data_IF_058612787637
#
_entry.id   IF_058612787637
#
_cell.length_a   1.000
_cell.length_b   1.000
_cell.length_c   1.000
_cell.angle_alpha   90.00
_cell.angle_beta   90.00
_cell.angle_gamma   90.00
#
_symmetry.space_group_name_H-M   'P 1'
#
loop_
_entity.id
_entity.type
_entity.pdbx_description
1 polymer ?
#
# COMPACT_ATOMS: atom_id res chain seq x y z
N UNK A 1 35.83 37.72 17.85
CA UNK A 1 36.00 37.32 16.77
C UNK A 1 37.24 38.03 15.88
N UNK A 2 38.29 37.25 15.66
CA UNK A 2 39.67 37.49 15.60
C UNK A 2 39.88 38.59 13.89
N UNK A 3 38.20 38.26 13.13
CA UNK A 3 38.24 38.29 11.76
C UNK A 3 38.06 39.62 11.94
N UNK A 4 37.11 40.40 13.02
CA UNK A 4 36.16 41.82 13.16
C UNK A 4 37.06 42.48 13.33
N UNK A 5 38.57 42.62 13.69
CA UNK A 5 39.44 43.74 13.92
C UNK A 5 40.61 43.85 12.31
N UNK A 6 40.09 42.61 11.90
CA UNK A 6 41.11 42.65 10.23
C UNK A 6 40.00 43.24 9.72
N UNK A 7 38.77 43.11 9.53
CA UNK A 7 37.67 43.81 9.10
C UNK A 7 37.93 45.24 8.97
N UNK A 8 37.68 45.62 10.46
CA UNK A 8 37.85 47.13 10.48
C UNK A 8 39.06 47.83 10.23
N UNK A 9 40.22 47.24 10.04
CA UNK A 9 41.47 47.77 9.87
C UNK A 9 41.58 47.58 7.85
N UNK A 10 40.92 46.80 7.70
CA UNK A 10 40.97 46.83 5.94
C UNK A 10 39.94 47.94 5.10
N UNK A 11 39.02 48.43 6.11
CA UNK A 11 37.98 48.83 5.57
C UNK A 11 38.87 50.89 4.81
N UNK A 12 40.04 50.75 4.51
CA UNK A 12 41.06 51.63 3.69
C UNK A 12 41.21 51.51 2.85
N UNK A 13 42.31 50.03 2.48
CA UNK A 13 43.03 49.66 1.48
C UNK A 13 42.63 48.27 0.78
N UNK A 14 42.04 47.53 1.75
CA UNK A 14 41.19 46.24 1.24
C UNK A 14 41.01 45.78 -0.07
N UNK A 15 40.47 46.62 -0.91
CA UNK A 15 39.68 46.66 -1.87
C UNK A 15 40.89 46.74 -3.29
N UNK A 16 41.32 47.17 -3.24
CA UNK A 16 42.60 47.18 -4.61
C UNK A 16 42.38 45.65 -5.15
N UNK A 17 43.21 44.74 -4.57
CA UNK A 17 42.77 43.14 -4.84
C UNK A 17 41.46 42.85 -5.09
N UNK A 18 40.47 42.95 -4.37
CA UNK A 18 39.36 43.09 -5.01
C UNK A 18 38.76 43.15 -6.32
N UNK A 19 39.00 44.50 -6.32
CA UNK A 19 38.84 44.77 -7.89
C UNK A 19 39.78 44.47 -8.74
N UNK A 20 40.79 44.11 -8.97
CA UNK A 20 41.54 43.57 -9.76
C UNK A 20 41.63 41.73 -10.15
N UNK A 21 40.93 41.47 -8.97
CA UNK A 21 40.44 40.04 -9.21
C UNK A 21 38.86 40.28 -10.24
N UNK A 22 38.25 41.28 -9.70
CA UNK A 22 36.55 41.57 -10.63
C UNK A 22 36.79 41.82 -12.36
N UNK A 23 37.72 43.22 -12.15
CA UNK A 23 38.40 43.11 -13.46
C UNK A 23 38.86 41.83 -14.49
N UNK A 24 39.63 40.62 -13.81
CA UNK A 24 39.92 39.47 -14.31
C UNK A 24 38.53 38.98 -15.12
N UNK A 25 37.43 38.78 -13.91
CA UNK A 25 36.22 38.31 -14.08
C UNK A 25 35.57 39.42 -15.21
N UNK A 26 35.26 40.51 -14.97
CA UNK A 26 34.23 41.26 -16.17
C UNK A 26 35.41 40.89 -17.28
N UNK A 27 36.79 40.90 -17.61
CA UNK A 27 37.61 40.39 -18.99
C UNK A 27 36.75 39.65 -19.16
N UNK A 28 37.01 38.10 -18.52
CA UNK A 28 36.57 36.97 -18.87
C UNK A 28 35.06 36.83 -19.52
N UNK A 29 34.18 37.63 -18.46
CA UNK A 29 32.68 37.49 -19.59
C UNK A 29 32.53 38.11 -20.78
N UNK A 30 33.22 39.33 -20.89
CA UNK A 30 33.72 39.94 -22.17
C UNK A 30 34.33 39.67 -23.15
N UNK A 31 35.36 38.69 -23.02
CA UNK A 31 35.38 37.37 -23.78
C UNK A 31 34.75 36.24 -24.58
N UNK A 32 33.78 36.43 -23.41
CA UNK A 32 33.02 35.41 -23.44
C UNK A 32 31.62 35.43 -23.17
N UNK A 33 30.62 36.14 -24.44
CA UNK A 33 29.32 36.79 -23.89
C UNK A 33 28.10 35.82 -24.34
N UNK A 34 28.62 35.06 -25.13
CA UNK A 34 27.51 33.34 -25.15
C UNK A 34 27.50 32.36 -24.24
N UNK A 35 28.80 33.07 -23.04
CA UNK A 35 28.70 31.75 -21.63
C UNK A 35 27.35 32.50 -20.83
N UNK A 36 26.42 32.10 -20.91
CA UNK A 36 25.20 32.31 -19.90
C UNK A 36 25.76 31.30 -18.76
N UNK A 37 25.96 32.01 -17.76
CA UNK A 37 25.63 31.73 -16.19
C UNK A 37 24.69 30.86 -16.17
N UNK A 38 24.45 29.23 -16.22
CA UNK A 38 23.09 28.66 -16.14
C UNK A 38 22.82 29.15 -14.56
N UNK A 39 21.55 29.70 -14.31
CA UNK A 39 20.78 29.73 -13.14
C UNK A 39 21.13 28.46 -12.64
N UNK A 40 21.55 28.14 -11.40
CA UNK A 40 21.52 26.68 -10.58
C UNK A 40 20.20 26.31 -10.22
N UNK A 41 19.38 26.87 -10.27
CA UNK A 41 17.81 26.76 -10.42
C UNK A 41 17.14 25.83 -11.77
N UNK A 42 17.88 26.08 -12.86
CA UNK A 42 17.58 25.21 -14.02
C UNK A 42 18.00 24.16 -13.95
N UNK A 43 19.14 23.43 -12.89
CA UNK A 43 20.10 22.29 -12.32
C UNK A 43 18.36 21.39 -12.00
N UNK A 44 17.82 22.09 -10.35
CA UNK A 44 16.46 22.05 -10.23
C UNK A 44 15.01 21.17 -11.85
N UNK A 45 15.17 22.11 -12.53
CA UNK A 45 14.37 22.13 -13.59
C UNK A 45 14.46 20.31 -14.46
N UNK A 46 15.29 20.49 -14.57
CA UNK A 46 15.73 18.73 -14.96
C UNK A 46 14.83 17.61 -14.17
N UNK A 47 15.43 17.73 -13.31
CA UNK A 47 14.62 16.49 -12.26
C UNK A 47 13.20 16.49 -11.69
N UNK A 48 12.42 17.64 -12.79
CA UNK A 48 10.79 17.45 -12.38
C UNK A 48 10.26 16.43 -12.77
N UNK A 49 10.48 15.91 -13.40
CA UNK A 49 10.15 14.44 -14.20
C UNK A 49 10.23 12.94 -13.24
N UNK A 50 9.02 12.34 -13.00
CA UNK A 50 9.26 11.39 -12.43
C UNK A 50 10.14 9.91 -13.36
N UNK A 51 10.52 8.96 -12.71
CA UNK A 51 11.62 7.87 -13.26
C UNK A 51 10.60 7.58 -14.59
N UNK A 52 9.12 7.44 -14.18
CA UNK A 52 8.61 6.57 -15.26
C UNK A 52 7.66 7.66 -16.51
N UNK A 53 7.83 9.41 -16.30
CA UNK A 53 7.88 9.89 -17.22
C UNK A 53 8.88 10.04 -18.16
N UNK A 54 10.42 9.85 -17.53
CA UNK A 54 11.81 9.90 -18.36
C UNK A 54 11.92 8.92 -19.37
N UNK A 55 11.47 7.28 -18.97
CA UNK A 55 10.88 6.27 -19.30
C UNK A 55 10.35 5.86 -20.44
N UNK A 56 8.80 6.89 -20.27
CA UNK A 56 8.16 6.88 -21.46
C UNK A 56 8.14 7.90 -22.54
N UNK A 57 9.55 8.73 -21.92
CA UNK A 57 9.59 9.58 -23.47
C UNK A 57 10.98 9.22 -24.14
N UNK A 58 11.92 8.54 -23.61
CA UNK A 58 12.90 7.15 -24.35
C UNK A 58 12.50 6.71 -25.10
N UNK A 59 11.15 5.69 -24.65
CA UNK A 59 10.38 4.91 -25.49
C UNK A 59 10.04 5.73 -26.76
N UNK A 60 9.22 6.71 -26.30
CA UNK A 60 8.50 7.56 -27.70
C UNK A 60 9.61 8.37 -28.35
N UNK A 61 10.79 8.24 -28.18
CA UNK A 61 11.67 8.88 -28.42
C UNK A 61 12.22 7.83 -29.58
N UNK A 62 12.66 6.84 -28.91
CA UNK A 62 13.24 5.66 -29.18
C UNK A 62 12.53 4.91 -30.83
N UNK A 63 11.16 5.05 -30.39
CA UNK A 63 10.28 4.86 -31.57
C UNK A 63 9.90 5.63 -32.79
N UNK A 64 10.06 6.84 -32.05
CA UNK A 64 9.89 8.00 -32.78
C UNK A 64 11.41 7.63 -34.18
N UNK A 65 12.51 7.35 -33.24
CA UNK A 65 13.66 7.68 -34.23
C UNK A 65 14.20 5.92 -34.81
N UNK A 66 13.33 4.92 -34.76
CA UNK A 66 13.17 3.74 -35.28
C UNK A 66 12.44 3.71 -36.65
N UNK A 67 10.99 4.36 -36.24
CA UNK A 67 10.35 4.85 -37.51
C UNK A 67 11.22 5.59 -38.59
N UNK A 68 12.24 6.64 -38.11
CA UNK A 68 12.75 7.59 -39.42
C UNK A 68 14.30 7.12 -39.86
N UNK A 69 15.08 6.46 -38.88
CA UNK A 69 15.95 6.05 -39.38
C UNK A 69 16.23 4.64 -39.65
N UNK A 70 15.38 3.64 -39.62
CA UNK A 70 15.63 2.45 -39.92
C UNK A 70 16.39 1.65 -39.49
N UNK A 71 17.30 1.98 -38.52
CA UNK A 71 18.65 1.72 -37.56
C UNK A 71 17.46 1.41 -36.00
N UNK A 72 18.00 -0.23 -35.84
CA UNK A 72 17.66 -1.01 -34.59
C UNK A 72 18.09 -0.31 -33.17
N UNK A 73 19.65 -0.07 -33.71
CA UNK A 73 19.72 0.63 -32.26
C UNK A 73 20.56 2.11 -32.38
N UNK A 74 19.52 3.11 -31.91
CA UNK A 74 19.97 4.05 -32.18
C UNK A 74 20.37 4.76 -30.61
N UNK A 75 21.79 5.29 -30.31
CA UNK A 75 22.41 5.56 -28.92
C UNK A 75 21.46 6.76 -28.54
N UNK A 76 20.46 7.41 -27.61
CA UNK A 76 19.98 8.28 -27.47
C UNK A 76 20.79 8.90 -26.27
N UNK A 77 21.12 10.76 -26.31
CA UNK A 77 22.01 11.09 -25.55
C UNK A 77 21.29 11.39 -24.64
N UNK A 78 21.36 10.41 -23.07
CA UNK A 78 20.47 10.24 -21.96
C UNK A 78 20.59 11.55 -21.31
N UNK A 79 21.36 13.03 -21.69
CA UNK A 79 21.35 14.02 -20.86
C UNK A 79 19.66 14.79 -20.76
N UNK A 80 18.66 14.51 -21.35
CA UNK A 80 17.15 14.51 -21.24
C UNK A 80 16.41 13.92 -20.37
N UNK A 81 17.26 12.69 -20.19
CA UNK A 81 16.26 11.88 -19.43
C UNK A 81 16.52 11.58 -18.12
N UNK A 82 17.43 12.90 -17.78
CA UNK A 82 17.55 12.41 -15.88
C UNK A 82 16.65 12.71 -14.85
N UNK A 83 16.61 11.50 -14.27
CA UNK A 83 15.49 11.06 -13.21
C UNK A 83 16.23 11.36 -11.94
N UNK A 84 15.79 12.02 -10.88
CA UNK A 84 15.91 12.19 -9.22
C UNK A 84 16.39 10.81 -8.60
N UNK A 85 16.27 9.87 -8.91
CA UNK A 85 16.32 8.30 -8.46
C UNK A 85 17.08 7.85 -9.91
N UNK A 86 18.52 7.49 -9.88
CA UNK A 86 19.18 6.66 -10.24
C UNK A 86 19.10 5.13 -10.46
N UNK A 87 18.78 4.05 -11.28
CA UNK A 87 18.96 2.58 -11.01
C UNK A 87 19.71 2.17 -9.16
N UNK A 88 20.94 2.72 -9.09
CA UNK A 88 21.73 2.72 -8.08
C UNK A 88 21.14 3.45 -6.59
N UNK A 89 20.09 4.44 -7.13
CA UNK A 89 19.42 4.52 -5.83
C UNK A 89 18.14 3.66 -5.58
N UNK A 90 17.32 2.85 -6.54
CA UNK A 90 16.46 2.42 -6.51
C UNK A 90 16.82 0.87 -5.57
N UNK A 91 18.22 0.50 -6.19
CA UNK A 91 18.97 -0.84 -5.32
C UNK A 91 19.63 -0.23 -4.24
N UNK A 92 19.88 0.43 -3.54
CA UNK A 92 20.00 0.77 -2.47
C UNK A 92 18.70 0.93 -1.45
N UNK A 93 17.42 1.37 -2.45
CA UNK A 93 16.04 1.67 -1.36
C UNK A 93 15.82 0.24 -1.17
N UNK A 94 16.05 -0.95 -2.39
CA UNK A 94 15.67 -2.17 -1.81
C UNK A 94 16.23 -3.01 -0.64
N UNK A 95 17.15 -2.76 -0.92
CA UNK A 95 18.59 -3.45 0.30
C UNK A 95 18.43 -2.48 1.71
N UNK A 96 18.07 -1.51 1.86
CA UNK A 96 17.45 -0.86 3.14
C UNK A 96 15.88 -1.55 3.53
N UNK A 97 15.49 -2.11 3.04
CA UNK A 97 14.40 -2.91 3.65
C UNK A 97 14.23 -4.02 3.71
N UNK A 98 13.47 -4.66 5.04
CA UNK A 98 13.40 -6.22 4.15
C UNK A 98 11.77 -6.22 3.10
N UNK A 99 12.04 -7.13 2.74
CA UNK A 99 10.57 -7.70 1.80
C UNK A 99 9.55 -7.50 2.17
N UNK A 100 9.57 -8.14 3.49
CA UNK A 100 8.61 -7.86 4.72
C UNK A 100 7.75 -6.80 5.06
N UNK A 101 8.75 -5.18 5.07
CA UNK A 101 8.76 -3.93 5.47
C UNK A 101 8.17 -3.37 4.23
N UNK A 102 7.89 -3.66 3.20
CA UNK A 102 7.54 -3.05 1.74
C UNK A 102 7.89 -1.24 2.33
N UNK A 103 9.09 -0.91 1.94
CA UNK A 103 9.19 0.30 1.73
C UNK A 103 8.92 1.50 3.38
N UNK A 104 8.74 0.73 4.35
CA UNK A 104 8.26 1.39 5.37
C UNK A 104 6.79 1.39 5.42
N UNK A 105 5.87 0.38 4.94
CA UNK A 105 4.46 0.27 4.84
C UNK A 105 4.59 -0.73 5.96
N UNK A 106 4.82 -1.77 6.28
CA UNK A 106 4.78 -2.19 7.34
C UNK A 106 6.20 -2.38 8.10
N UNK A 107 6.24 -2.79 9.40
CA UNK A 107 7.22 -3.36 10.27
C UNK A 107 7.92 -4.73 10.67
N UNK A 108 8.39 -4.90 10.37
CA UNK A 108 9.22 -6.49 10.75
C UNK A 108 9.79 -6.58 11.44
N UNK A 109 9.21 -7.38 12.56
CA UNK A 109 9.54 -7.89 14.08
C UNK A 109 9.62 -9.29 14.54
N UNK A 110 10.19 -10.27 13.22
CA UNK A 110 10.21 -11.24 13.51
C UNK A 110 11.35 -11.59 14.55
N UNK A 111 12.08 -11.22 13.98
CA UNK A 111 13.87 -11.40 14.48
C UNK A 111 13.79 -10.89 16.44
N UNK A 112 12.63 -9.77 16.89
CA UNK A 112 12.24 -9.80 17.86
C UNK A 112 11.61 -10.40 18.94
N UNK A 113 10.53 -11.14 17.86
CA UNK A 113 9.76 -12.44 18.31
C UNK A 113 10.43 -13.37 18.67
N UNK A 114 11.55 -13.39 17.76
CA UNK A 114 12.17 -14.94 18.36
C UNK A 114 12.88 -14.66 19.44
N UNK A 115 13.46 -13.68 19.59
CA UNK A 115 14.42 -13.48 20.67
C UNK A 115 13.31 -13.15 21.99
N UNK A 116 12.15 -12.84 21.81
CA UNK A 116 11.38 -13.07 23.00
C UNK A 116 10.77 -14.47 23.50
N UNK A 117 10.23 -14.48 22.44
CA UNK A 117 10.29 -16.38 22.76
C UNK A 117 11.50 -17.17 23.47
N UNK A 118 12.29 -17.09 23.36
CA UNK A 118 13.26 -16.95 24.09
C UNK A 118 13.68 -16.77 25.73
N UNK A 119 13.02 -15.64 26.10
CA UNK A 119 13.09 -15.36 27.71
C UNK A 119 12.71 -16.46 28.47
N UNK A 120 13.10 -15.83 29.49
CA UNK A 120 13.02 -17.38 30.51
C UNK A 120 11.84 -16.73 31.48
N UNK A 121 10.70 -17.52 31.75
CA UNK A 121 9.61 -17.02 32.53
C UNK A 121 8.34 -16.47 31.65
N UNK A 122 8.60 -16.09 30.39
CA UNK A 122 7.34 -16.20 29.72
C UNK A 122 6.68 -17.12 28.68
N UNK A 123 5.34 -17.01 28.18
CA UNK A 123 4.85 -17.57 27.17
C UNK A 123 4.76 -18.08 25.98
N UNK A 124 5.08 -19.14 25.28
CA UNK A 124 5.24 -19.16 23.64
C UNK A 124 4.10 -18.80 23.53
N UNK A 125 4.03 -17.51 22.61
CA UNK A 125 3.41 -16.42 22.01
C UNK A 125 3.36 -16.75 20.67
N UNK A 126 2.05 -16.90 19.42
CA UNK A 126 2.41 -16.76 18.38
C UNK A 126 2.82 -15.29 17.93
N UNK A 127 3.44 -14.52 16.48
CA UNK A 127 4.02 -13.86 15.92
C UNK A 127 2.65 -12.49 16.30
N UNK A 128 1.19 -12.84 15.92
CA UNK A 128 0.43 -11.83 15.82
C UNK A 128 -0.06 -11.95 17.26
N UNK A 129 0.04 -12.00 18.26
CA UNK A 129 -0.20 -12.25 19.60
C UNK A 129 1.04 -11.27 19.90
N UNK A 130 2.13 -11.45 19.97
CA UNK A 130 3.08 -10.68 20.15
C UNK A 130 3.12 -9.45 20.02
N UNK A 131 2.70 -8.98 17.97
CA UNK A 131 2.72 -7.55 18.00
C UNK A 131 1.48 -6.71 18.60
N UNK A 132 0.13 -7.68 19.81
CA UNK A 132 -0.13 -6.69 20.58
C UNK A 132 0.59 -6.74 22.36
N UNK A 133 1.06 -7.64 22.63
CA UNK A 133 1.45 -7.64 24.09
C UNK A 133 2.99 -6.71 23.89
N UNK A 134 3.97 -6.56 22.73
CA UNK A 134 5.09 -6.05 22.77
C UNK A 134 5.30 -5.25 23.41
N UNK A 135 4.41 -4.05 23.38
CA UNK A 135 4.28 -2.76 24.29
C UNK A 135 4.17 -3.15 26.06
N UNK A 136 3.44 -3.97 26.04
CA UNK A 136 3.11 -4.66 27.73
C UNK A 136 3.64 -4.45 28.78
N UNK A 137 5.19 -4.44 28.86
CA UNK A 137 6.29 -4.55 29.71
C UNK A 137 5.93 -5.09 31.09
N UNK A 138 4.54 -4.70 31.90
CA UNK A 138 3.75 -4.87 33.19
C UNK A 138 3.66 -6.50 33.07
N UNK A 139 3.30 -6.77 31.91
CA UNK A 139 2.98 -8.28 32.03
C UNK A 139 4.15 -9.27 32.39
N UNK A 140 5.38 -8.70 31.93
CA UNK A 140 6.23 -9.48 32.20
C UNK A 140 7.05 -9.63 34.11
N UNK A 141 7.13 -10.84 34.20
CA UNK A 141 8.12 -11.14 35.58
C UNK A 141 9.28 -10.28 36.35
N UNK A 142 9.26 -9.38 36.84
CA UNK A 142 10.60 -9.11 37.46
C UNK A 142 11.52 -10.12 37.15
N UNK A 143 11.48 -11.17 37.86
CA UNK A 143 12.28 -12.49 37.50
C UNK A 143 12.86 -12.52 36.05
N UNK A 144 12.16 -12.83 34.88
CA UNK A 144 12.54 -12.57 33.95
C UNK A 144 12.97 -11.16 33.20
N UNK A 145 13.32 -9.86 34.00
CA UNK A 145 14.23 -8.94 33.80
C UNK A 145 15.43 -8.75 33.43
N UNK A 146 16.02 -10.28 33.30
CA UNK A 146 17.65 -10.45 32.90
C UNK A 146 18.08 -10.06 31.82
N UNK A 147 19.46 -10.44 32.10
CA UNK A 147 20.48 -9.66 30.78
C UNK A 147 20.08 -9.93 29.25
N UNK A 148 19.21 -10.98 28.72
CA UNK A 148 18.42 -11.58 28.18
C UNK A 148 17.41 -10.41 27.65
N UNK A 149 16.76 -10.47 28.29
CA UNK A 149 15.64 -9.34 28.08
C UNK A 149 16.29 -7.97 27.85
N UNK A 150 17.33 -7.22 28.71
CA UNK A 150 17.91 -6.62 28.09
C UNK A 150 18.60 -6.39 26.73
N UNK A 151 18.91 -7.27 26.14
CA UNK A 151 19.41 -7.33 25.05
C UNK A 151 18.30 -7.05 23.47
N UNK A 152 16.96 -8.35 24.61
CA UNK A 152 15.90 -7.95 23.31
C UNK A 152 15.11 -6.70 23.38
N UNK A 153 15.49 -6.07 24.75
CA UNK A 153 15.13 -4.66 24.57
C UNK A 153 15.70 -3.60 23.63
N UNK A 154 17.35 -3.71 23.77
CA UNK A 154 18.32 -3.33 22.91
C UNK A 154 17.80 -3.12 21.86
N UNK A 155 17.99 -4.91 20.95
CA UNK A 155 17.71 -5.17 19.90
C UNK A 155 16.42 -4.18 19.19
N UNK A 156 14.87 -4.16 19.97
CA UNK A 156 14.27 -3.63 20.13
C UNK A 156 13.99 -2.25 19.21
N UNK A 157 14.52 -1.36 19.92
CA UNK A 157 14.90 0.04 20.19
C UNK A 157 15.86 0.74 18.80
N UNK A 158 17.17 -0.31 19.19
CA UNK A 158 17.68 -0.05 18.11
C UNK A 158 16.79 -0.44 16.37
N UNK A 159 15.94 -1.47 16.11
CA UNK A 159 15.49 -1.82 15.20
C UNK A 159 14.28 -0.78 14.64
N UNK A 160 13.76 -0.20 15.62
CA UNK A 160 12.63 1.07 15.62
C UNK A 160 13.89 2.36 15.12
N UNK A 161 14.88 2.54 15.90
CA UNK A 161 15.31 3.83 15.36
C UNK A 161 15.70 3.39 13.88
N UNK A 162 16.20 2.53 13.75
CA UNK A 162 16.78 2.51 12.22
C UNK A 162 15.85 2.26 11.09
N UNK A 163 14.24 2.24 11.75
CA UNK A 163 13.41 1.63 10.82
C UNK A 163 12.75 3.18 10.64
N UNK A 164 12.51 4.44 11.25
CA UNK A 164 12.08 6.26 11.71
C UNK A 164 13.05 6.35 10.37
N UNK A 165 14.80 6.09 10.81
CA UNK A 165 15.69 6.82 9.96
C UNK A 165 15.16 6.70 8.50
N UNK A 166 14.76 4.95 7.84
CA UNK A 166 15.31 4.78 6.60
C UNK A 166 13.25 4.97 6.13
N UNK A 167 12.48 4.69 6.93
CA UNK A 167 11.49 5.08 6.55
C UNK A 167 10.19 6.28 6.47
N UNK A 168 10.99 7.06 7.66
CA UNK A 168 10.29 8.38 8.17
C UNK A 168 11.36 9.93 8.22
N UNK A 169 12.20 10.05 7.04
CA UNK A 169 13.81 10.67 7.61
C UNK A 169 12.91 12.12 7.47
N UNK A 170 12.09 12.61 7.76
CA UNK A 170 11.46 13.87 8.16
C UNK A 170 11.10 13.98 9.34
N UNK A 171 11.21 12.92 10.32
CA UNK A 171 11.27 12.53 11.64
C UNK A 171 12.29 12.97 12.35
N UNK A 172 11.89 13.90 13.09
CA UNK A 172 13.03 14.79 14.14
C UNK A 172 13.40 13.43 15.22
N UNK A 173 13.94 12.41 15.10
CA UNK A 173 14.28 11.35 15.82
C UNK A 173 14.24 11.73 16.97
N UNK A 174 16.02 12.55 16.96
CA UNK A 174 16.55 12.84 17.78
C UNK A 174 16.18 13.86 19.26
N UNK A 175 14.65 15.11 18.41
CA UNK A 175 14.10 15.54 18.95
C UNK A 175 13.02 14.56 19.98
N UNK A 176 12.55 13.78 19.14
CA UNK A 176 11.66 12.96 20.58
C UNK A 176 12.82 11.57 21.48
N UNK A 177 13.43 11.56 21.14
CA UNK A 177 14.37 10.98 22.16
C UNK A 177 14.53 11.66 23.12
N UNK A 178 14.74 12.75 23.21
CA UNK A 178 15.39 13.61 24.00
C UNK A 178 14.04 14.20 24.88
N UNK A 179 12.67 14.16 24.41
CA UNK A 179 11.58 14.16 25.19
C UNK A 179 11.02 13.36 25.78
N UNK A 180 11.55 11.85 24.90
CA UNK A 180 11.32 10.92 25.95
C UNK A 180 12.08 10.35 27.18
N UNK A 181 13.35 10.84 27.02
CA UNK A 181 14.46 11.05 28.37
C UNK A 181 14.06 11.96 29.19
N UNK A 182 13.51 13.20 29.06
CA UNK A 182 13.12 14.03 29.74
C UNK A 182 11.42 13.65 30.23
N UNK A 183 11.04 13.53 30.32
CA UNK A 183 9.54 12.53 30.25
C UNK A 183 9.76 11.67 31.10
N UNK A 184 11.07 10.82 31.09
CA UNK A 184 11.16 9.74 31.72
C UNK A 184 11.78 10.02 32.94
N UNK A 185 13.07 10.77 33.22
CA UNK A 185 13.15 11.64 34.23
C UNK A 185 12.86 12.22 35.24
N UNK A 186 11.40 12.57 34.47
CA UNK A 186 10.31 13.51 35.89
C UNK A 186 9.80 12.14 35.98
N UNK A 187 8.75 11.21 35.45
CA UNK A 187 8.38 10.26 35.97
C UNK A 187 9.23 9.57 36.86
N UNK A 188 10.66 9.23 36.92
CA UNK A 188 10.75 8.45 37.39
C UNK A 188 11.84 9.27 38.92
N UNK A 189 11.85 10.42 38.71
CA UNK A 189 11.75 11.37 40.15
C UNK A 189 10.62 11.22 40.94
N UNK A 190 9.10 11.43 40.04
CA UNK A 190 7.81 11.29 40.94
C UNK A 190 7.54 9.87 41.47
N UNK A 191 7.95 9.15 40.92
CA UNK A 191 7.77 7.54 41.50
C UNK A 191 8.53 7.40 43.16
N UNK A 192 9.84 7.93 42.90
CA UNK A 192 10.93 7.60 43.77
C UNK A 192 10.38 8.55 45.40
N UNK A 193 9.34 9.77 45.01
CA UNK A 193 8.42 10.59 46.03
C UNK A 193 7.82 9.97 46.73
N UNK A 194 6.75 9.14 45.84
CA UNK A 194 5.52 8.20 46.26
C UNK A 194 6.10 6.80 46.43
N UNK A 195 7.34 5.91 46.91
CA UNK A 195 7.87 5.24 47.09
C UNK A 195 8.70 4.92 48.05
N UNK A 196 8.79 5.26 49.33
CA UNK A 196 9.44 5.25 50.69
C UNK A 196 9.27 4.45 51.26
N UNK A 197 8.87 3.65 51.06
CA UNK A 197 9.01 1.90 51.57
C UNK A 197 10.50 1.32 51.08
N UNK A 198 11.66 2.30 51.57
CA UNK A 198 13.19 1.84 51.24
C UNK A 198 13.16 0.41 52.08
N UNK A 199 13.36 -0.85 51.39
CA UNK A 199 14.16 -2.06 51.54
C UNK A 199 15.66 -1.71 52.03
N UNK A 200 15.50 -1.98 53.03
CA UNK A 200 16.76 -1.45 53.75
C UNK A 200 17.60 -2.77 53.19
N UNK A 201 18.22 -2.27 52.21
CA UNK A 201 19.41 -3.49 51.28
C UNK A 201 20.97 -3.02 51.44
N UNK A 202 21.70 -3.99 51.51
CA UNK A 202 23.28 -3.75 52.10
C UNK A 202 24.31 -4.49 50.77
N UNK A 203 24.34 -3.40 49.89
CA UNK A 203 24.93 -3.89 48.21
C UNK A 203 26.80 -4.83 48.52
N UNK A 204 27.20 -4.15 49.80
CA UNK A 204 28.20 -5.10 49.84
C UNK A 204 28.58 -6.48 50.42
N UNK A 205 26.87 -6.72 51.05
CA UNK A 205 26.45 -8.25 51.23
C UNK A 205 25.45 -8.73 50.55
N UNK A 206 25.15 -8.00 49.84
CA UNK A 206 23.50 -8.43 49.22
C UNK A 206 22.82 -8.93 50.45
N UNK A 207 22.71 -8.59 51.06
CA UNK A 207 21.30 -8.99 52.15
C UNK A 207 20.18 -7.28 52.65
N UNK A 208 19.21 -7.93 52.77
CA UNK A 208 17.93 -7.17 52.78
C UNK A 208 17.59 -7.19 54.24
N UNK A 209 17.53 -6.33 55.15
CA UNK A 209 16.98 -5.78 56.16
C UNK A 209 15.37 -5.54 56.73
N UNK A 210 14.48 -6.29 57.40
CA UNK A 210 13.90 -5.98 57.36
C UNK A 210 12.92 -4.89 58.92
N UNK A 211 14.42 -4.01 59.09
CA UNK A 211 14.55 -3.04 60.52
C UNK A 211 15.88 -2.19 60.52
N UNK A 212 15.34 -1.13 60.64
CA UNK A 212 16.20 0.13 60.41
C UNK A 212 17.77 -0.52 61.54
N UNK A 213 17.44 -1.00 62.74
CA UNK A 213 18.34 -0.95 63.43
C UNK A 213 18.73 -2.48 63.45
N UNK A 214 18.19 -3.68 62.55
CA UNK A 214 18.74 -4.60 62.30
C UNK A 214 20.44 -4.30 61.02
N UNK A 215 20.23 -3.32 59.95
CA UNK A 215 20.88 -2.92 59.21
C UNK A 215 22.04 -1.43 59.84
N UNK A 216 21.86 -1.12 60.67
CA UNK A 216 22.58 0.07 61.64
C UNK A 216 23.92 -1.02 61.91
N UNK A 217 22.85 -2.08 62.75
CA UNK A 217 24.20 -3.15 63.53
C UNK A 217 25.26 -3.79 62.54
N UNK A 218 24.64 -4.23 61.62
CA UNK A 218 25.12 -4.99 60.39
C UNK A 218 25.91 -4.07 59.49
N UNK A 219 25.79 -2.76 59.24
CA UNK A 219 26.91 -1.81 59.41
C UNK A 219 28.34 -1.73 59.79
N UNK A 220 27.78 -1.89 60.92
CA UNK A 220 29.33 -1.46 62.22
C UNK A 220 29.71 -3.06 62.18
N UNK A 221 29.52 -4.02 61.86
CA UNK A 221 29.42 -5.73 61.97
C UNK A 221 30.95 -5.93 61.26
N UNK A 222 31.94 -6.31 62.29
CA UNK A 222 32.90 -6.87 61.40
C UNK A 222 33.43 -7.95 59.82
N UNK A 223 32.28 -8.25 60.40
CA UNK A 223 31.97 -8.92 58.95
C UNK A 223 31.75 -8.25 57.73
N UNK A 224 30.75 -7.42 57.84
CA UNK A 224 30.70 -6.07 56.24
C UNK A 224 31.80 -5.50 56.52
N UNK A 225 32.62 -5.08 57.64
CA UNK A 225 33.50 -4.01 56.74
C UNK A 225 34.64 -5.33 56.37
N UNK A 226 35.00 -6.24 57.14
CA UNK A 226 36.09 -7.18 55.72
C UNK A 226 35.76 -7.26 54.39
N UNK A 227 34.03 -7.23 54.43
CA UNK A 227 33.73 -7.24 52.85
C UNK A 227 33.72 -6.11 52.05
N UNK A 228 33.88 -4.82 52.55
CA UNK A 228 33.86 -3.84 52.03
C UNK A 228 35.43 -3.73 51.78
N UNK A 229 36.43 -4.48 52.71
CA UNK A 229 37.96 -4.09 52.73
C UNK A 229 38.16 -5.08 51.63
N UNK A 230 37.67 -6.21 51.49
CA UNK A 230 37.88 -7.01 50.23
C UNK A 230 37.47 -6.49 48.66
N UNK A 231 36.14 -6.06 48.81
CA UNK A 231 35.93 -5.54 47.61
C UNK A 231 36.87 -4.23 47.39
N UNK A 232 37.28 -3.19 48.00
CA UNK A 232 37.71 -1.99 47.92
C UNK A 232 39.47 -2.47 47.20
N UNK A 233 39.61 -3.77 47.56
CA UNK A 233 41.09 -4.70 46.92
C UNK A 233 40.85 -5.41 45.40
N UNK A 234 39.51 -5.17 45.20
CA UNK A 234 39.80 -6.05 43.85
C UNK A 234 39.57 -4.25 42.87
N UNK A 235 40.59 -4.17 42.01
CA UNK A 235 40.45 -3.40 41.20
C UNK A 235 39.77 -3.66 40.06
N UNK A 236 38.83 -2.49 39.94
CA UNK A 236 38.74 -1.53 38.78
C UNK A 236 37.52 -2.41 37.90
N UNK A 237 36.12 -2.48 38.34
CA UNK A 237 35.10 -2.92 37.58
C UNK A 237 34.10 -2.09 38.18
N UNK A 238 33.51 -1.01 37.95
CA UNK A 238 32.28 -0.50 38.43
C UNK A 238 31.12 -1.74 38.14
N UNK A 239 31.01 -2.34 39.57
CA UNK A 239 29.79 -3.15 39.32
C UNK A 239 28.65 -2.33 39.45
N UNK A 240 27.55 -2.30 38.11
CA UNK A 240 26.37 -1.83 38.17
C UNK A 240 25.95 -1.62 38.96
N UNK A 241 25.19 -0.77 39.97
CA UNK A 241 24.24 -0.88 41.03
C UNK A 241 22.99 -1.98 40.44
N UNK A 242 22.19 -2.50 41.26
CA UNK A 242 20.96 -3.06 41.07
C UNK A 242 20.06 -2.12 40.84
N UNK A 243 19.71 -1.04 41.40
CA UNK A 243 19.44 0.40 40.98
C UNK A 243 19.37 0.91 39.50
N UNK A 244 21.18 0.98 39.48
CA UNK A 244 21.84 1.29 38.13
C UNK A 244 20.92 0.24 36.74
N UNK A 245 20.88 -0.74 36.93
CA UNK A 245 20.59 -1.97 35.98
C UNK A 245 18.99 -1.62 35.59
N UNK A 246 18.29 -1.98 37.08
CA UNK A 246 16.37 -1.61 36.96
C UNK A 246 15.99 -0.30 36.14
N UNK A 247 16.90 1.18 36.99
CA UNK A 247 16.88 2.16 35.82
C UNK A 247 17.05 2.29 34.14
N UNK A 248 17.98 1.37 33.94
CA UNK A 248 18.23 1.28 32.53
C UNK A 248 17.19 0.72 31.83
N UNK A 249 16.93 -0.56 31.98
CA UNK A 249 16.37 -1.25 31.58
C UNK A 249 14.30 -0.41 31.44
N UNK A 250 14.05 0.00 32.65
CA UNK A 250 13.04 1.03 32.94
C UNK A 250 13.06 2.47 31.92
N UNK A 251 14.44 2.89 31.75
CA UNK A 251 14.50 3.64 30.53
C UNK A 251 14.56 3.29 28.85
N UNK A 252 14.81 2.14 28.89
CA UNK A 252 14.66 1.18 27.16
C UNK A 252 13.40 0.77 27.10
N UNK A 253 12.26 0.36 28.41
CA UNK A 253 11.21 -0.17 27.76
C UNK A 253 10.22 1.23 27.71
N UNK A 254 10.58 2.32 28.50
CA UNK A 254 9.73 3.86 28.21
C UNK A 254 10.27 4.41 26.84
N UNK A 255 11.07 4.55 26.87
CA UNK A 255 11.70 4.60 25.01
C UNK A 255 10.86 3.61 24.10
N UNK A 256 11.00 2.35 23.70
CA UNK A 256 10.14 1.39 23.28
C UNK A 256 8.84 1.99 23.27
N UNK A 257 8.22 2.32 24.31
CA UNK A 257 6.70 2.61 24.22
C UNK A 257 6.44 3.74 23.72
N UNK A 258 7.22 5.10 23.53
CA UNK A 258 7.67 5.57 23.14
C UNK A 258 7.21 5.50 21.56
N UNK A 259 8.49 4.80 20.95
CA UNK A 259 8.18 4.38 19.56
C UNK A 259 7.17 4.01 18.66
N UNK A 260 6.53 2.85 19.78
CA UNK A 260 5.58 2.26 19.42
C UNK A 260 4.06 2.72 19.59
N UNK A 261 4.14 4.13 20.46
CA UNK A 261 2.36 4.85 20.27
C UNK A 261 3.05 5.46 18.92
N UNK A 262 3.97 5.85 18.71
CA UNK A 262 4.46 6.81 17.42
C UNK A 262 4.27 5.99 16.37
N UNK A 263 4.28 4.70 16.57
CA UNK A 263 4.13 4.00 14.76
C UNK A 263 2.74 3.07 15.31
N UNK A 264 2.16 3.31 16.12
CA UNK A 264 0.66 2.50 16.27
C UNK A 264 -0.53 2.11 15.02
N UNK A 265 -0.01 3.14 13.55
CA UNK A 265 -0.34 2.67 12.73
C UNK A 265 -0.06 1.80 11.88
N UNK A 266 1.31 1.80 11.59
CA UNK A 266 1.96 0.96 10.86
C UNK A 266 1.83 -0.35 12.10
N UNK A 267 2.38 -0.53 12.73
CA UNK A 267 1.64 -1.74 13.45
C UNK A 267 0.52 -2.46 13.42
N UNK A 268 -0.89 -1.72 14.07
CA UNK A 268 -2.04 -2.14 13.29
C UNK A 268 -2.24 -2.54 11.43
N UNK A 269 -1.11 -2.10 10.94
CA UNK A 269 -1.66 -2.25 9.53
C UNK A 269 -0.65 -3.36 9.26
N UNK A 270 0.21 -3.91 9.90
CA UNK A 270 1.29 -4.67 10.15
C UNK A 270 0.30 -6.11 10.29
N UNK A 271 -0.05 -6.07 11.61
CA UNK A 271 -1.36 -6.61 12.03
C UNK A 271 -2.60 -7.08 11.14
N UNK A 272 -3.08 -6.32 10.58
CA UNK A 272 -3.83 -6.78 9.65
C UNK A 272 -3.55 -7.04 8.46
N UNK A 273 -2.42 -6.86 8.10
CA UNK A 273 -1.75 -7.22 6.89
C UNK A 273 -1.06 -9.07 7.23
N UNK A 274 -0.66 -9.38 8.22
CA UNK A 274 -0.55 -10.96 8.72
C UNK A 274 -1.78 -11.41 9.33
N UNK A 275 -2.88 -11.27 10.07
CA UNK A 275 -3.64 -11.95 9.71
C UNK A 275 -4.22 -12.40 8.54
N UNK A 276 -4.49 -11.27 7.48
CA UNK A 276 -4.73 -11.35 6.16
C UNK A 276 -4.24 -12.53 5.25
N UNK A 277 -2.75 -12.30 5.83
CA UNK A 277 -1.84 -13.59 4.85
C UNK A 277 -1.88 -14.98 6.31
N UNK A 278 -2.29 -15.03 6.88
CA UNK A 278 -2.91 -16.23 7.79
C UNK A 278 -3.67 -16.95 7.11
N UNK A 279 -5.30 -16.18 6.64
CA UNK A 279 -6.31 -16.58 6.06
C UNK A 279 -6.15 -17.21 4.69
N UNK A 280 -5.46 -16.78 3.88
CA UNK A 280 -4.97 -16.78 2.62
C UNK A 280 -4.85 -18.69 2.10
N UNK A 281 -5.09 -18.66 1.86
CA UNK A 281 -4.67 -19.95 0.67
C UNK A 281 -3.41 -20.25 0.72
N UNK A 282 -2.84 -21.60 0.28
CA UNK A 282 -1.10 -21.20 -0.66
C UNK A 282 -1.23 -21.35 -1.84
N UNK A 283 -2.24 -20.87 -2.73
CA UNK A 283 -2.39 -20.63 -3.88
C UNK A 283 -2.89 -19.21 -3.69
N UNK A 284 -3.23 -18.52 -3.03
CA UNK A 284 -3.46 -17.07 -2.67
C UNK A 284 -2.14 -16.27 -2.29
N UNK A 285 -1.64 -17.16 -1.43
CA UNK A 285 -0.35 -16.83 -1.14
C UNK A 285 0.97 -16.74 -1.54
N UNK A 286 1.12 -17.82 -3.02
CA UNK A 286 1.77 -17.81 -3.65
C UNK A 286 1.50 -16.25 -5.27
N UNK A 287 0.22 -16.34 -4.99
CA UNK A 287 -0.39 -15.34 -5.95
C UNK A 287 0.28 -13.40 -5.37
N UNK A 288 0.01 -13.81 -3.93
CA UNK A 288 0.32 -12.43 -3.59
C UNK A 288 1.93 -11.95 -4.04
N UNK A 289 2.64 -13.21 -4.04
CA UNK A 289 3.96 -13.13 -3.62
C UNK A 289 4.46 -13.12 -5.56
N UNK A 290 3.75 -13.22 -6.09
CA UNK A 290 3.67 -12.99 -7.66
C UNK A 290 3.51 -11.80 -7.90
N UNK A 291 2.36 -11.62 -7.75
CA UNK A 291 1.93 -10.04 -8.29
C UNK A 291 3.03 -9.01 -7.58
N UNK A 292 3.56 -9.21 -6.46
CA UNK A 292 4.56 -7.99 -5.95
C UNK A 292 5.73 -8.54 -6.65
N UNK A 293 6.28 -9.51 -7.29
CA UNK A 293 7.30 -9.44 -7.92
C UNK A 293 7.10 -8.79 -9.57
N UNK A 294 5.33 -8.65 -9.69
CA UNK A 294 4.97 -8.54 -11.16
C UNK A 294 4.68 -7.32 -11.21
N UNK A 295 4.94 -5.90 -10.11
CA UNK A 295 4.74 -4.95 -9.70
C UNK A 295 5.94 -4.18 -10.17
N UNK A 296 7.07 -4.67 -9.87
CA UNK A 296 8.50 -4.89 -9.65
C UNK A 296 9.11 -5.07 -11.40
N UNK A 297 8.13 -6.01 -12.01
CA UNK A 297 8.16 -6.13 -13.32
C UNK A 297 7.00 -6.22 -14.24
N UNK A 298 6.00 -5.43 -14.32
CA UNK A 298 5.07 -5.25 -14.33
C UNK A 298 4.77 -3.76 -15.13
N UNK A 299 5.39 -3.53 -16.47
CA UNK A 299 5.71 -2.87 -17.27
C UNK A 299 3.66 -2.65 -17.66
N UNK A 300 2.70 -2.02 -17.17
CA UNK A 300 1.79 -1.65 -16.87
C UNK A 300 1.83 -0.73 -17.87
N UNK A 301 2.29 -0.58 -19.01
CA UNK A 301 2.63 0.37 -20.20
C UNK A 301 1.81 0.16 -21.32
N UNK A 302 0.33 -0.82 -21.48
CA UNK A 302 -0.85 -0.85 -22.52
C UNK A 302 -1.86 -0.32 -21.46
N UNK A 303 -1.69 0.26 -20.39
CA UNK A 303 -3.16 0.68 -20.33
C UNK A 303 -3.21 2.52 -19.77
N UNK A 304 -2.34 2.74 -20.69
CA UNK A 304 -2.12 4.51 -21.03
C UNK A 304 -3.97 5.09 -20.93
N UNK A 305 -4.54 5.65 -20.00
CA UNK A 305 -5.78 6.05 -19.53
C UNK A 305 -5.59 7.17 -20.67
N UNK A 306 -5.63 7.79 -21.85
CA UNK A 306 -5.84 8.89 -22.66
C UNK A 306 -7.20 9.51 -21.70
N UNK A 307 -6.21 10.63 -21.57
CA UNK A 307 -6.91 11.85 -21.15
C UNK A 307 -8.39 12.03 -21.81
N UNK A 308 -9.49 11.45 -21.31
CA UNK A 308 -10.92 10.97 -22.49
C UNK A 308 -11.82 12.09 -21.13
N UNK A 309 -11.42 13.42 -21.11
CA UNK A 309 -12.56 14.71 -19.94
C UNK A 309 -14.18 14.54 -20.50
N UNK A 310 -14.42 13.89 -21.84
CA UNK A 310 -15.67 13.56 -22.18
C UNK A 310 -16.21 12.38 -21.85
N UNK A 311 -15.38 11.43 -21.01
CA UNK A 311 -15.72 10.57 -21.75
C UNK A 311 -16.28 9.50 -22.52
N UNK A 312 -15.76 10.02 -23.81
CA UNK A 312 -16.26 9.54 -25.43
C UNK A 312 -16.01 8.22 -25.36
N UNK A 313 -16.37 7.44 -26.09
CA UNK A 313 -16.45 6.17 -26.86
C UNK A 313 -15.18 5.60 -27.57
N UNK A 314 -14.03 5.44 -27.14
CA UNK A 314 -12.70 5.11 -27.50
C UNK A 314 -12.90 4.58 -28.91
N UNK A 315 -12.52 5.10 -29.92
CA UNK A 315 -12.40 4.28 -31.76
C UNK A 315 -11.74 3.11 -31.21
N UNK A 316 -11.38 2.72 -32.59
CA UNK A 316 -10.65 1.39 -33.38
C UNK A 316 -8.69 1.43 -33.12
N UNK A 317 -8.81 3.07 -32.92
CA UNK A 317 -7.50 3.90 -32.87
C UNK A 317 -7.30 3.77 -31.32
N UNK A 318 -7.31 3.19 -30.65
CA UNK A 318 -7.45 3.78 -28.62
C UNK A 318 -7.89 5.08 -28.33
N UNK A 319 -8.09 6.26 -29.22
CA UNK A 319 -7.90 7.21 -28.83
C UNK A 319 -9.35 7.76 -29.11
N UNK A 320 -9.87 8.64 -27.94
CA UNK A 320 -11.53 9.06 -28.06
C UNK A 320 -11.73 9.73 -28.93
N UNK A 321 -13.42 9.33 -29.71
CA UNK A 321 -13.69 9.62 -30.93
C UNK A 321 -14.15 11.11 -30.90
N UNK A 322 -13.73 11.83 -31.68
CA UNK A 322 -13.97 13.44 -31.96
C UNK A 322 -15.70 12.95 -32.05
N UNK A 323 -15.81 14.94 -31.33
CA UNK A 323 -16.94 14.93 -30.71
C UNK A 323 -17.67 15.34 -31.59
N UNK A 324 -17.59 15.72 -32.89
CA UNK A 324 -18.47 15.66 -33.92
C UNK A 324 -19.09 14.71 -34.50
N UNK A 325 -18.41 13.74 -34.50
CA UNK A 325 -18.51 12.32 -35.26
C UNK A 325 -19.07 11.52 -34.05
N UNK A 326 -19.02 12.21 -32.87
CA UNK A 326 -19.94 11.46 -31.97
C UNK A 326 -21.20 11.47 -32.37
N UNK A 327 -21.36 12.85 -32.36
CA UNK A 327 -22.70 13.64 -32.82
C UNK A 327 -23.59 13.31 -33.82
N UNK A 328 -22.76 13.40 -35.10
CA UNK A 328 -23.09 12.74 -36.36
C UNK A 328 -23.76 11.39 -35.97
N UNK A 329 -22.86 10.07 -35.90
CA UNK A 329 -23.17 9.21 -35.80
C UNK A 329 -24.78 8.83 -34.82
N UNK A 330 -24.82 9.71 -33.77
CA UNK A 330 -25.64 9.78 -32.73
C UNK A 330 -25.55 8.70 -31.21
N UNK A 331 -24.07 8.62 -31.28
CA UNK A 331 -23.77 7.85 -30.33
C UNK A 331 -23.93 8.88 -28.62
N UNK A 332 -24.56 10.06 -29.21
CA UNK A 332 -24.60 11.29 -28.12
C UNK A 332 -25.93 10.76 -27.58
N UNK A 333 -27.32 10.13 -28.29
CA UNK A 333 -28.59 9.63 -27.71
C UNK A 333 -28.26 8.67 -27.26
N UNK A 334 -29.16 8.11 -25.74
CA UNK A 334 -28.88 7.03 -24.96
C UNK A 334 -30.31 6.45 -24.97
N UNK A 335 -30.13 5.27 -25.05
CA UNK A 335 -31.36 4.28 -25.41
C UNK A 335 -31.44 3.20 -24.09
N UNK A 336 -32.49 2.61 -23.45
CA UNK A 336 -32.43 2.00 -22.44
C UNK A 336 -33.23 0.81 -22.45
N UNK A 337 -32.88 -0.63 -23.00
CA UNK A 337 -33.86 -1.85 -22.81
C UNK A 337 -34.01 -2.29 -21.34
N UNK A 338 -35.71 -2.24 -21.04
CA UNK A 338 -35.95 -3.07 -19.33
C UNK A 338 -35.71 -4.78 -19.67
N UNK A 339 -36.08 -5.23 -21.04
CA UNK A 339 -35.77 -6.66 -20.93
C UNK A 339 -33.96 -7.35 -20.67
N UNK A 340 -33.37 -5.95 -20.62
CA UNK A 340 -31.87 -6.42 -20.97
C UNK A 340 -31.54 -6.05 -18.67
N UNK A 341 -32.22 -5.60 -18.17
CA UNK A 341 -31.89 -5.01 -16.84
C UNK A 341 -31.44 -3.64 -16.89
N UNK A 342 -32.22 -3.11 -17.37
CA UNK A 342 -32.27 -1.16 -18.08
C UNK A 342 -30.84 -1.03 -18.65
N UNK A 343 -29.98 -2.03 -19.42
CA UNK A 343 -29.05 -1.61 -19.96
C UNK A 343 -28.86 -0.19 -20.68
N UNK A 344 -27.93 0.47 -20.47
CA UNK A 344 -28.07 1.70 -21.76
C UNK A 344 -27.18 1.41 -22.63
N UNK A 345 -27.64 2.09 -23.90
CA UNK A 345 -27.28 1.39 -25.64
C UNK A 345 -26.97 2.83 -25.87
N UNK A 346 -25.47 3.49 -26.25
CA UNK A 346 -25.20 4.60 -26.48
C UNK A 346 -25.57 4.43 -28.44
N UNK A 347 -26.47 5.15 -29.01
CA UNK A 347 -27.23 5.33 -30.76
C UNK A 347 -27.89 4.43 -30.59
N UNK A 348 -28.57 4.73 -31.84
CA UNK A 348 -29.74 3.50 -32.72
C UNK A 348 -29.07 2.37 -32.74
N UNK A 349 -27.64 2.85 -33.58
CA UNK A 349 -27.02 1.54 -34.42
C UNK A 349 -27.20 0.24 -33.70
N UNK A 350 -26.10 1.02 -32.14
CA UNK A 350 -26.00 -0.23 -30.85
C UNK A 350 -27.36 -0.49 -30.26
N UNK A 351 -28.18 0.05 -30.34
CA UNK A 351 -29.88 -0.36 -29.68
C UNK A 351 -30.26 -0.98 -30.38
N UNK A 352 -30.30 -0.82 -32.20
CA UNK A 352 -31.24 -1.85 -32.82
C UNK A 352 -29.94 -3.66 -32.86
N UNK A 353 -28.70 -3.56 -32.64
CA UNK A 353 -28.32 -4.88 -32.49
C UNK A 353 -28.33 -5.47 -31.37
N UNK A 354 -28.47 -4.65 -30.41
CA UNK A 354 -28.64 -5.27 -29.42
C UNK A 354 -29.91 -6.28 -29.20
N UNK A 355 -31.00 -6.48 -30.12
CA UNK A 355 -32.25 -7.31 -30.09
C UNK A 355 -31.56 -8.73 -30.55
N UNK A 356 -31.00 -8.68 -31.47
CA UNK A 356 -29.94 -9.93 -31.88
C UNK A 356 -29.13 -10.36 -31.22
N UNK A 357 -28.36 -9.94 -29.93
CA UNK A 357 -27.29 -10.13 -29.34
C UNK A 357 -27.87 -11.83 -28.24
N UNK A 358 -27.12 -12.16 -27.38
CA UNK A 358 -27.76 -13.67 -27.01
C UNK A 358 -28.00 -13.29 -25.31
N UNK A 359 -27.68 -12.02 -24.99
CA UNK A 359 -28.42 -11.66 -23.56
C UNK A 359 -29.29 -11.45 -23.64
N UNK A 360 -30.06 -10.42 -25.02
CA UNK A 360 -31.44 -10.13 -25.25
C UNK A 360 -32.52 -11.44 -25.53
N UNK A 361 -31.90 -12.05 -26.32
CA UNK A 361 -32.26 -13.65 -26.38
C UNK A 361 -32.61 -14.56 -25.49
N UNK A 362 -31.16 -14.47 -24.16
CA UNK A 362 -31.92 -15.03 -23.29
C UNK A 362 -32.43 -14.74 -22.35
N UNK A 363 -33.10 -13.29 -22.06
CA UNK A 363 -33.76 -12.96 -21.18
C UNK A 363 -35.04 -12.86 -21.67
N UNK A 364 -35.13 -13.02 -23.23
CA UNK A 364 -36.55 -13.22 -24.05
C UNK A 364 -37.19 -14.69 -23.90
N UNK A 365 -36.09 -15.62 -24.04
CA UNK A 365 -35.97 -16.74 -23.44
C UNK A 365 -36.95 -16.88 -22.49
N UNK A 366 -36.05 -16.34 -21.04
CA UNK A 366 -36.42 -16.85 -19.97
C UNK A 366 -37.90 -16.05 -19.32
N UNK A 367 -38.86 -14.96 -20.28
CA UNK A 367 -39.99 -14.57 -20.38
C UNK A 367 -40.87 -15.35 -21.15
N UNK A 368 -40.44 -16.51 -21.73
CA UNK A 368 -41.07 -17.37 -22.51
C UNK A 368 -41.53 -17.12 -23.54
N UNK A 369 -40.86 -16.07 -24.31
CA UNK A 369 -41.20 -15.31 -25.49
C UNK A 369 -40.24 -15.57 -26.57
N UNK A 370 -40.51 -16.08 -27.83
CA UNK A 370 -39.50 -16.54 -28.55
C UNK A 370 -39.39 -14.98 -29.34
N UNK A 371 -37.61 -15.03 -29.52
CA UNK A 371 -37.05 -13.89 -30.18
C UNK A 371 -37.13 -13.86 -31.54
N UNK A 372 -38.02 -13.66 -32.42
CA UNK A 372 -38.34 -13.39 -33.42
C UNK A 372 -38.29 -12.13 -33.76
N UNK A 373 -38.40 -11.75 -35.08
CA UNK A 373 -38.24 -10.27 -35.69
C UNK A 373 -39.34 -9.07 -35.41
N UNK A 374 -40.64 -9.68 -35.23
CA UNK A 374 -41.35 -9.54 -34.92
C UNK A 374 -42.12 -8.63 -33.46
N UNK A 375 -40.74 -8.81 -32.71
CA UNK A 375 -40.69 -8.67 -31.06
C UNK A 375 -39.21 -7.74 -31.29
N UNK A 376 -38.78 -7.02 -32.57
CA UNK A 376 -37.40 -6.23 -32.26
C UNK A 376 -38.25 -4.64 -32.12
N UNK A 377 -37.66 -3.77 -31.55
CA UNK A 377 -38.01 -2.38 -31.03
C UNK A 377 -38.98 -2.79 -29.76
N UNK A 378 -39.30 -3.91 -29.15
CA UNK A 378 -40.09 -4.03 -27.84
C UNK A 378 -39.12 -3.64 -26.50
N UNK A 379 -38.98 -2.33 -25.76
CA UNK A 379 -37.89 -2.22 -24.92
C UNK A 379 -38.65 -2.40 -23.45
N UNK A 380 -39.86 -2.73 -23.13
CA UNK A 380 -40.38 -2.95 -21.98
C UNK A 380 -41.09 -4.17 -21.63
N UNK A 381 -41.05 -4.92 -20.67
CA UNK A 381 -40.89 -6.00 -20.73
C UNK A 381 -42.74 -6.08 -20.66
N UNK A 382 -43.81 -5.23 -20.05
CA UNK A 382 -45.05 -4.87 -20.29
C UNK A 382 -45.51 -5.14 -21.98
N UNK A 383 -44.85 -4.36 -22.24
CA UNK A 383 -45.28 -4.26 -23.74
C UNK A 383 -45.01 -5.56 -24.83
N UNK A 384 -43.73 -6.08 -24.25
CA UNK A 384 -43.55 -7.73 -24.62
C UNK A 384 -44.55 -8.30 -24.47
N UNK A 385 -45.25 -8.52 -23.20
CA UNK A 385 -46.27 -9.94 -22.80
C UNK A 385 -47.38 -9.31 -23.46
N UNK A 386 -47.63 -7.78 -23.56
CA UNK A 386 -49.11 -7.42 -24.64
C UNK A 386 -48.90 -8.14 -26.02
N UNK A 387 -48.08 -8.06 -26.63
CA UNK A 387 -48.13 -7.88 -27.75
C UNK A 387 -48.04 -10.02 -27.79
N UNK A 388 -46.99 -10.65 -26.95
CA UNK A 388 -46.57 -12.05 -27.09
C UNK A 388 -48.42 -12.70 -26.92
N UNK A 389 -48.87 -11.87 -25.67
CA UNK A 389 -50.82 -12.68 -25.72
C UNK A 389 -51.58 -12.32 -27.45
N UNK A 390 -51.30 -10.88 -27.76
CA UNK A 390 -51.80 -11.22 -29.33
C UNK A 390 -51.15 -12.01 -30.29
N UNK A 391 -50.38 -12.03 -30.44
CA UNK A 391 -49.32 -12.76 -31.42
C UNK A 391 -49.91 -14.44 -30.88
N UNK A 392 -49.95 -14.95 -29.54
CA UNK A 392 -49.87 -16.29 -29.32
C UNK A 392 -51.26 -16.32 -29.53
N UNK A 393 -53.04 -15.48 -29.10
CA UNK A 393 -54.06 -16.36 -29.51
C UNK A 393 -54.06 -15.94 -31.12
N UNK A 394 -53.30 -15.03 -31.53
CA UNK A 394 -53.94 -15.05 -33.56
C UNK A 394 -53.11 -16.38 -34.15
N UNK A 395 -51.95 -16.77 -33.29
CA UNK A 395 -51.24 -18.65 -33.75
C UNK A 395 -52.59 -19.36 -33.60
N UNK A 396 -52.87 -19.29 -32.29
CA UNK A 396 -53.94 -20.37 -31.91
C UNK A 396 -55.11 -20.39 -32.57
N UNK A 397 -55.69 -19.29 -32.81
CA UNK A 397 -56.88 -18.87 -34.09
C UNK A 397 -56.66 -19.50 -35.28
N UNK A 398 -55.27 -19.44 -36.19
CA UNK A 398 -55.32 -19.84 -37.55
C UNK A 398 -54.51 -21.53 -36.84
N UNK A 399 -54.21 -21.94 -35.97
CA UNK A 399 -53.60 -23.58 -35.63
C UNK A 399 -55.31 -23.99 -35.77
N UNK A 400 -56.08 -23.63 -34.72
CA UNK A 400 -57.70 -23.62 -34.67
C UNK A 400 -58.91 -23.91 -36.00
N UNK A 401 -58.33 -23.10 -36.37
CA UNK A 401 -58.97 -22.97 -38.06
C UNK A 401 -58.81 -24.22 -39.16
N UNK A 402 -56.95 -24.59 -39.41
CA UNK A 402 -56.69 -24.72 -40.11
C UNK A 402 -57.37 -26.29 -38.95
N UNK A 403 -57.19 -26.74 -38.39
CA UNK A 403 -57.42 -27.99 -37.42
C UNK A 403 -59.25 -28.37 -37.79
N UNK A 404 -60.27 -27.46 -38.35
CA UNK A 404 -61.22 -27.32 -38.14
C UNK A 404 -61.88 -27.20 -39.69
N UNK A 405 -60.85 -26.65 -40.47
CA UNK A 405 -61.46 -26.78 -41.91
C UNK A 405 -60.82 -27.98 -42.46
N UNK A 406 -59.48 -28.72 -42.37
CA UNK A 406 -59.04 -29.87 -43.10
C UNK A 406 -60.22 -31.09 -42.49
N UNK A 407 -60.56 -31.25 -43.72
CA UNK A 407 -61.40 -32.91 -43.85
C UNK A 407 -61.10 -33.80 -43.75
N UNK A 408 -60.64 -35.08 -43.74
CA UNK A 408 -60.61 -36.47 -43.52
C UNK A 408 -61.65 -36.96 -43.73
N UNK A 409 -61.63 -37.70 -45.01
CA UNK A 409 -62.82 -39.03 -45.16
C UNK A 409 -62.16 -40.82 -44.60
N UNK A 410 -63.20 -41.34 -43.99
CA UNK A 410 -62.75 -43.15 -43.64
C UNK A 410 -62.74 -43.62 -44.55
N UNK A 411 -62.70 -44.95 -44.36
CA UNK A 411 -63.05 -45.83 -45.17
C UNK A 411 -64.28 -46.61 -45.80
N UNK A 412 -65.07 -45.64 -45.23
CA UNK A 412 -66.60 -45.93 -45.01
C UNK A 412 -67.54 -44.74 -45.86
N UNK A 413 -66.19 -43.54 -46.15
CA UNK A 413 -66.69 -42.38 -46.63
C UNK A 413 -67.54 -41.42 -45.87
N UNK A 414 -67.62 -41.34 -44.35
CA UNK A 414 -67.46 -40.44 -43.14
C UNK A 414 -66.61 -39.34 -43.46
N UNK A 415 -66.89 -37.76 -43.31
CA UNK A 415 -65.91 -36.60 -43.10
C UNK A 415 -65.85 -36.35 -41.89
N UNK A 416 -64.61 -36.50 -41.90
CA UNK A 416 -64.22 -36.01 -40.18
C UNK A 416 -63.41 -34.97 -39.84
N UNK A 417 -63.03 -33.52 -39.13
CA UNK A 417 -62.23 -32.78 -38.67
C UNK A 417 -61.06 -33.96 -38.95
N UNK A 418 -59.77 -33.28 -38.91
CA UNK A 418 -58.87 -34.23 -39.04
C UNK A 418 -58.16 -34.30 -37.19
N UNK A 419 -58.61 -33.48 -36.37
CA UNK A 419 -58.31 -33.87 -34.98
C UNK A 419 -59.02 -35.39 -34.67
N UNK A 420 -60.21 -35.27 -35.09
CA UNK A 420 -61.36 -35.76 -34.89
C UNK A 420 -60.96 -37.66 -35.56
N UNK A 421 -60.66 -37.29 -36.79
CA UNK A 421 -60.23 -38.70 -37.64
C UNK A 421 -59.29 -39.15 -36.75
N UNK A 422 -57.99 -38.24 -36.19
CA UNK A 422 -56.88 -38.88 -36.16
C UNK A 422 -56.99 -39.44 -34.27
N UNK A 423 -58.09 -39.00 -33.39
CA UNK A 423 -58.37 -39.38 -32.47
C UNK A 423 -59.20 -40.90 -32.46
N UNK A 424 -60.08 -41.08 -33.42
CA UNK A 424 -60.95 -42.39 -33.95
C UNK A 424 -60.08 -43.15 -34.04
N UNK A 425 -58.67 -42.93 -35.15
CA UNK A 425 -58.01 -43.78 -35.70
C UNK A 425 -57.39 -44.15 -34.15
N UNK A 426 -56.70 -43.23 -33.26
CA UNK A 426 -55.97 -43.80 -32.00
C UNK A 426 -56.78 -44.48 -31.05
N UNK A 427 -57.82 -44.63 -31.32
CA UNK A 427 -58.95 -45.30 -30.52
C UNK A 427 -59.39 -46.88 -30.88
N UNK A 428 -59.09 -46.62 -32.40
CA UNK A 428 -59.36 -48.09 -33.07
C UNK A 428 -60.67 -48.01 -33.83
N UNK A 429 -61.42 -46.56 -33.67
CA UNK A 429 -63.09 -46.60 -34.25
C UNK A 429 -63.15 -46.36 -35.66
N UNK A 430 -62.23 -46.03 -36.41
CA UNK A 430 -62.23 -45.79 -38.10
C UNK A 430 -60.96 -46.70 -38.29
#
# INVERSE_FOLDING_TARGET
SGLRAKEMHMMGTGFDSFYAQLDKVRAHHRRNPELSVQPPELDYIKYTRNPEEADEKRRVLEARLRDTTNVENVEIDDTELETFVSEGDMDKLETMFSGDERFGRYVDLNEQHKLYINLKGTSTISYVEYLNVCTRFGDIPAAAKDNLYAEYLRSLAAYFESYFARSMPLFDLPKAQREADEAFEKEWAERKENEMDVELFCEPCQRTFEKETTYKAHMSSRKHQKTVDRLAKSTCAKSESRVDHAKRIARLEHKVQCYVRALGSKLSDTRANVQRRQALTEDERMHELHDVDEIEYSDDADTAHAYNPLNLPLGWDGKPIPFWLYKLHGLSVTFSCEICGNSVYRGRSAYERHFQEPRHASNMRRLGIPNTRQFHGVASISEALELWARVDAEKKAEDVDNDTFEEYEDAEGNVFSKKTYFDLKRQGLI
#
